data_IF_655582091080
#
_entry.id   IF_655582091080
#
_cell.length_a   1.000
_cell.length_b   1.000
_cell.length_c   1.000
_cell.angle_alpha   90.00
_cell.angle_beta   90.00
_cell.angle_gamma   90.00
#
_symmetry.space_group_name_H-M   'P 1'
#
loop_
_entity.id
_entity.type
_entity.pdbx_description
1 polymer ?
2 non-polymer ?
3 non-polymer ?
4 non-polymer ?
5 water ?
#
# COMPACT_ATOMS: atom_id res chain seq x y z
N UNK A 1 6.20 10.99 -17.49
CA UNK A 1 5.51 11.35 -16.24
C UNK A 1 4.81 10.15 -15.60
N UNK A 2 5.15 9.84 -14.36
CA UNK A 2 4.46 8.79 -13.61
C UNK A 2 3.54 9.43 -12.59
N UNK A 3 2.27 9.07 -12.63
CA UNK A 3 1.28 9.55 -11.68
C UNK A 3 1.07 8.50 -10.61
N UNK A 4 1.13 8.93 -9.37
CA UNK A 4 0.87 8.10 -8.20
C UNK A 4 -0.25 8.76 -7.43
N UNK A 5 -1.38 8.09 -7.32
CA UNK A 5 -2.50 8.63 -6.57
C UNK A 5 -2.71 7.80 -5.31
N UNK A 6 -2.76 8.47 -4.17
CA UNK A 6 -2.97 7.80 -2.89
C UNK A 6 -4.49 7.72 -2.68
N UNK A 7 -5.05 6.54 -2.91
CA UNK A 7 -6.48 6.38 -2.66
C UNK A 7 -6.74 6.19 -1.18
N UNK A 8 -5.85 5.45 -0.52
CA UNK A 8 -5.92 5.26 0.91
C UNK A 8 -4.53 5.26 1.52
N UNK A 9 -4.39 5.89 2.68
CA UNK A 9 -3.11 6.04 3.35
C UNK A 9 -3.07 5.37 4.73
N UNK A 10 -4.16 4.78 5.18
CA UNK A 10 -4.20 4.15 6.50
C UNK A 10 -3.83 2.68 6.40
N UNK A 11 -3.49 2.12 7.56
CA UNK A 11 -3.35 0.68 7.72
C UNK A 11 -4.76 0.09 7.89
N UNK A 12 -4.85 -1.22 8.14
CA UNK A 12 -5.74 -1.66 9.21
C UNK A 12 -7.25 -1.55 9.05
N UNK A 13 -7.86 -0.87 9.99
CA UNK A 13 -9.29 -0.61 9.98
C UNK A 13 -9.50 0.84 9.65
N UNK A 14 -8.51 1.43 8.96
CA UNK A 14 -8.63 2.80 8.48
C UNK A 14 -8.42 3.80 9.61
N UNK A 15 -8.86 5.03 9.36
CA UNK A 15 -8.83 6.02 10.43
C UNK A 15 -9.97 7.01 10.28
N UNK A 16 -10.86 7.12 11.27
CA UNK A 16 -10.86 6.29 12.49
C UNK A 16 -11.25 4.83 12.23
N UNK A 17 -10.85 3.94 13.13
CA UNK A 17 -11.22 2.54 13.05
C UNK A 17 -12.56 2.32 13.75
N UNK A 18 -13.40 1.49 13.14
CA UNK A 18 -14.80 1.38 13.51
C UNK A 18 -15.00 1.10 15.00
N UNK A 19 -14.12 0.30 15.62
CA UNK A 19 -14.34 -0.15 16.99
C UNK A 19 -13.33 0.45 17.98
N UNK A 20 -12.64 1.51 17.59
CA UNK A 20 -11.50 2.02 18.37
C UNK A 20 -11.83 3.37 18.96
N UNK A 21 -11.53 3.54 20.24
CA UNK A 21 -11.67 4.81 20.93
C UNK A 21 -10.34 5.24 21.56
N UNK A 22 -9.24 4.94 20.86
CA UNK A 22 -7.92 5.40 21.24
C UNK A 22 -7.86 6.94 21.15
N UNK A 23 -6.75 7.51 21.59
CA UNK A 23 -6.67 8.97 21.63
C UNK A 23 -6.91 9.58 20.25
N UNK A 24 -6.32 8.97 19.20
CA UNK A 24 -6.52 9.49 17.85
C UNK A 24 -7.97 9.37 17.37
N UNK A 25 -8.57 8.17 17.51
CA UNK A 25 -9.88 7.93 16.91
C UNK A 25 -10.98 8.69 17.65
N UNK A 26 -11.00 8.60 18.99
CA UNK A 26 -11.95 9.39 19.78
C UNK A 26 -11.70 10.87 19.60
N UNK A 27 -10.43 11.28 19.54
CA UNK A 27 -10.12 12.69 19.32
C UNK A 27 -10.67 13.20 18.00
N UNK A 28 -10.58 12.38 16.94
CA UNK A 28 -11.16 12.77 15.66
C UNK A 28 -12.68 12.83 15.73
N UNK A 29 -13.32 11.83 16.36
CA UNK A 29 -14.78 11.85 16.46
C UNK A 29 -15.25 12.99 17.36
N UNK A 30 -14.56 13.21 18.48
CA UNK A 30 -14.92 14.31 19.38
C UNK A 30 -14.71 15.67 18.75
N UNK A 31 -13.98 15.74 17.63
CA UNK A 31 -13.56 17.02 17.10
C UNK A 31 -12.49 17.73 17.90
N UNK A 32 -11.85 17.04 18.85
CA UNK A 32 -10.83 17.66 19.68
C UNK A 32 -9.44 17.61 19.07
N UNK A 33 -9.31 17.09 17.85
CA UNK A 33 -7.97 16.82 17.37
C UNK A 33 -7.87 17.03 15.87
N UNK A 34 -6.76 17.62 15.45
CA UNK A 34 -6.52 18.03 14.06
C UNK A 34 -5.94 16.86 13.30
N UNK A 35 -6.81 16.08 12.67
CA UNK A 35 -6.39 14.96 11.84
C UNK A 35 -7.45 14.73 10.75
N UNK A 36 -7.03 14.05 9.69
CA UNK A 36 -7.89 13.79 8.54
C UNK A 36 -8.21 12.30 8.41
N UNK A 37 -9.48 12.01 8.17
CA UNK A 37 -9.94 10.64 7.92
C UNK A 37 -9.14 9.99 6.80
N UNK A 38 -8.94 8.67 6.91
CA UNK A 38 -8.15 7.91 5.96
C UNK A 38 -8.74 6.51 5.78
N UNK A 39 -8.91 6.12 4.52
CA UNK A 39 -9.28 4.76 4.16
C UNK A 39 -8.03 3.87 4.08
N UNK A 40 -8.29 2.56 3.98
CA UNK A 40 -7.21 1.57 4.01
C UNK A 40 -6.37 1.63 2.74
N UNK A 41 -5.10 1.23 2.86
CA UNK A 41 -4.07 1.65 1.92
C UNK A 41 -4.23 1.07 0.53
N UNK A 42 -4.05 1.95 -0.45
CA UNK A 42 -4.13 1.59 -1.85
C UNK A 42 -3.65 2.79 -2.65
N UNK A 43 -2.86 2.53 -3.67
CA UNK A 43 -2.47 3.60 -4.58
C UNK A 43 -2.83 3.19 -5.99
N UNK A 44 -2.88 4.17 -6.88
CA UNK A 44 -3.13 3.95 -8.29
C UNK A 44 -2.02 4.59 -9.11
N UNK A 45 -1.53 3.85 -10.11
CA UNK A 45 -0.39 4.28 -10.93
C UNK A 45 -0.84 4.47 -12.37
N UNK A 46 -0.17 5.42 -13.03
CA UNK A 46 -0.48 5.65 -14.44
C UNK A 46 0.73 6.28 -15.14
N UNK A 47 0.87 6.02 -16.43
CA UNK A 47 1.85 6.75 -17.23
C UNK A 47 1.22 7.78 -18.15
N UNK A 48 -0.10 7.91 -18.16
CA UNK A 48 -0.73 8.87 -19.04
C UNK A 48 -1.88 9.62 -18.38
N UNK A 49 -2.23 9.33 -17.12
CA UNK A 49 -3.36 9.91 -16.42
C UNK A 49 -4.74 9.39 -16.83
N UNK A 50 -4.82 8.39 -17.71
CA UNK A 50 -6.09 7.89 -18.21
C UNK A 50 -6.27 6.40 -17.93
N UNK A 51 -5.18 5.64 -17.97
CA UNK A 51 -5.18 4.21 -17.70
C UNK A 51 -4.48 3.99 -16.35
N UNK A 52 -5.16 3.33 -15.43
CA UNK A 52 -4.65 3.24 -14.07
C UNK A 52 -4.50 1.79 -13.66
N UNK A 53 -3.44 1.53 -12.90
CA UNK A 53 -3.13 0.25 -12.29
C UNK A 53 -3.29 0.39 -10.80
N UNK A 54 -4.20 -0.39 -10.23
CA UNK A 54 -4.47 -0.39 -8.79
C UNK A 54 -3.47 -1.29 -8.08
N UNK A 55 -2.83 -0.78 -7.02
CA UNK A 55 -1.98 -1.59 -6.15
C UNK A 55 -2.72 -1.88 -4.85
N UNK A 56 -3.18 -3.14 -4.70
CA UNK A 56 -4.03 -3.59 -3.60
C UNK A 56 -5.43 -3.01 -3.73
N UNK A 57 -6.44 -3.82 -3.41
CA UNK A 57 -7.85 -3.44 -3.52
C UNK A 57 -8.43 -3.50 -2.11
N UNK A 58 -8.53 -2.32 -1.47
CA UNK A 58 -8.89 -2.26 -0.06
C UNK A 58 -10.40 -2.43 0.11
N UNK A 59 -10.85 -2.78 1.31
CA UNK A 59 -12.31 -2.83 1.54
C UNK A 59 -12.99 -1.49 1.34
N UNK A 60 -12.26 -0.38 1.35
CA UNK A 60 -12.84 0.94 1.14
C UNK A 60 -12.91 1.34 -0.33
N UNK A 61 -12.79 0.37 -1.25
CA UNK A 61 -12.54 0.71 -2.64
C UNK A 61 -13.67 1.56 -3.26
N UNK A 62 -14.92 1.34 -2.83
CA UNK A 62 -16.02 2.12 -3.40
C UNK A 62 -15.86 3.62 -3.13
N UNK A 63 -15.60 4.00 -1.87
CA UNK A 63 -15.42 5.41 -1.57
C UNK A 63 -14.14 5.96 -2.20
N UNK A 64 -13.12 5.12 -2.34
CA UNK A 64 -11.87 5.59 -2.95
C UNK A 64 -12.04 5.85 -4.45
N UNK A 65 -12.68 4.95 -5.18
CA UNK A 65 -12.92 5.20 -6.60
C UNK A 65 -13.76 6.46 -6.79
N UNK A 66 -14.85 6.57 -6.03
CA UNK A 66 -15.73 7.72 -6.19
C UNK A 66 -14.99 9.04 -5.92
N UNK A 67 -14.02 9.05 -5.01
CA UNK A 67 -13.33 10.29 -4.65
C UNK A 67 -12.27 10.71 -5.67
N UNK A 68 -11.97 9.91 -6.68
CA UNK A 68 -10.88 10.21 -7.61
C UNK A 68 -11.47 10.18 -9.02
N UNK A 69 -11.75 11.36 -9.58
CA UNK A 69 -12.50 11.47 -10.82
C UNK A 69 -11.96 10.62 -11.97
N UNK A 70 -10.65 10.48 -12.20
CA UNK A 70 -10.20 9.65 -13.33
C UNK A 70 -10.59 8.19 -13.21
N UNK A 71 -11.08 7.73 -12.06
CA UNK A 71 -11.56 6.34 -12.00
C UNK A 71 -12.86 6.15 -12.76
N UNK A 72 -13.61 7.23 -13.04
CA UNK A 72 -14.79 7.15 -13.90
C UNK A 72 -14.61 8.05 -15.12
N UNK A 73 -14.01 7.54 -16.20
CA UNK A 73 -13.80 8.39 -17.38
C UNK A 73 -15.05 8.62 -18.22
N UNK A 74 -16.13 7.85 -17.99
CA UNK A 74 -17.44 8.12 -18.58
C UNK A 74 -17.41 7.98 -20.11
N UNK A 75 -16.65 7.01 -20.61
CA UNK A 75 -16.54 6.77 -22.05
C UNK A 75 -17.58 5.80 -22.57
N UNK A 76 -18.39 5.20 -21.70
CA UNK A 76 -19.50 4.34 -22.09
C UNK A 76 -20.45 4.25 -20.89
N UNK A 77 -21.59 3.59 -21.10
CA UNK A 77 -22.59 3.47 -20.04
C UNK A 77 -22.04 2.66 -18.84
N UNK A 78 -21.20 1.67 -19.11
CA UNK A 78 -20.40 1.01 -18.09
C UNK A 78 -18.93 1.21 -18.44
N UNK A 79 -18.16 1.74 -17.49
CA UNK A 79 -16.77 2.10 -17.74
C UNK A 79 -16.03 2.23 -16.41
N UNK A 80 -14.71 2.14 -16.49
CA UNK A 80 -13.89 2.35 -15.30
C UNK A 80 -12.50 2.76 -15.74
N UNK A 81 -11.81 3.50 -14.88
CA UNK A 81 -10.41 3.81 -15.11
C UNK A 81 -9.44 2.72 -14.70
N UNK A 82 -9.91 1.70 -13.99
CA UNK A 82 -9.06 0.58 -13.59
C UNK A 82 -8.80 -0.30 -14.80
N UNK A 83 -7.54 -0.40 -15.20
CA UNK A 83 -7.17 -1.31 -16.28
C UNK A 83 -6.43 -2.55 -15.81
N UNK A 84 -5.88 -2.57 -14.60
CA UNK A 84 -5.30 -3.77 -14.02
C UNK A 84 -5.21 -3.59 -12.51
N UNK A 85 -4.99 -4.70 -11.80
CA UNK A 85 -4.80 -4.69 -10.35
C UNK A 85 -3.58 -5.52 -10.01
N UNK A 86 -2.70 -4.95 -9.19
CA UNK A 86 -1.52 -5.63 -8.66
C UNK A 86 -1.74 -5.84 -7.17
N UNK A 87 -1.45 -7.06 -6.70
CA UNK A 87 -1.55 -7.35 -5.28
C UNK A 87 -0.15 -7.64 -4.77
N UNK A 88 0.16 -7.14 -3.57
CA UNK A 88 1.47 -7.30 -2.95
C UNK A 88 1.51 -8.42 -1.93
N UNK A 89 0.35 -8.92 -1.55
CA UNK A 89 0.18 -9.98 -0.57
C UNK A 89 -1.29 -10.37 -0.67
N UNK A 90 -1.69 -11.32 0.14
CA UNK A 90 -3.03 -11.89 0.06
C UNK A 90 -3.87 -11.52 1.27
N UNK A 91 -3.44 -10.54 2.04
CA UNK A 91 -4.16 -10.19 3.26
C UNK A 91 -5.56 -9.67 2.93
N UNK A 92 -6.47 -9.94 3.86
CA UNK A 92 -7.85 -9.47 3.70
C UNK A 92 -7.87 -7.97 3.50
N UNK A 93 -7.05 -7.24 4.28
CA UNK A 93 -7.03 -5.78 4.20
C UNK A 93 -6.70 -5.29 2.79
N UNK A 94 -5.97 -6.08 2.00
CA UNK A 94 -5.42 -5.59 0.75
C UNK A 94 -6.09 -6.23 -0.46
N UNK A 95 -7.12 -7.04 -0.26
CA UNK A 95 -7.72 -7.78 -1.35
C UNK A 95 -9.24 -7.76 -1.40
N UNK A 96 -9.95 -7.50 -0.28
CA UNK A 96 -11.40 -7.61 -0.31
C UNK A 96 -12.05 -6.60 -1.26
N UNK A 97 -11.35 -5.52 -1.63
CA UNK A 97 -11.85 -4.63 -2.66
C UNK A 97 -12.28 -5.34 -3.93
N UNK A 98 -11.63 -6.46 -4.26
CA UNK A 98 -11.96 -7.18 -5.50
C UNK A 98 -13.41 -7.66 -5.52
N UNK A 99 -14.01 -7.94 -4.35
CA UNK A 99 -15.40 -8.38 -4.31
C UNK A 99 -16.36 -7.29 -4.74
N UNK A 100 -15.94 -6.04 -4.72
CA UNK A 100 -16.79 -4.92 -5.10
C UNK A 100 -16.61 -4.53 -6.57
N UNK A 101 -15.84 -5.31 -7.33
CA UNK A 101 -15.60 -5.02 -8.73
C UNK A 101 -16.19 -6.08 -9.65
N UNK A 102 -17.20 -6.82 -9.19
CA UNK A 102 -17.64 -7.94 -10.02
C UNK A 102 -18.60 -7.51 -11.11
N UNK A 103 -19.24 -6.35 -10.98
CA UNK A 103 -20.04 -5.82 -12.08
C UNK A 103 -19.19 -5.40 -13.26
N UNK A 104 -17.87 -5.56 -13.20
CA UNK A 104 -17.01 -5.09 -14.26
C UNK A 104 -16.00 -6.12 -14.72
N UNK A 105 -16.26 -7.39 -14.45
CA UNK A 105 -15.33 -8.42 -14.83
C UNK A 105 -15.37 -8.60 -16.34
N UNK A 106 -14.25 -9.05 -16.96
CA UNK A 106 -12.99 -9.52 -16.35
C UNK A 106 -12.02 -8.40 -15.93
N UNK A 107 -11.18 -8.71 -14.95
CA UNK A 107 -10.08 -7.85 -14.53
C UNK A 107 -8.77 -8.63 -14.62
N UNK A 108 -7.75 -7.99 -15.17
CA UNK A 108 -6.40 -8.54 -15.11
C UNK A 108 -5.87 -8.31 -13.69
N UNK A 109 -5.50 -9.39 -13.01
CA UNK A 109 -4.95 -9.28 -11.66
C UNK A 109 -3.56 -9.89 -11.67
N UNK A 110 -2.58 -9.13 -11.20
CA UNK A 110 -1.20 -9.56 -11.13
C UNK A 110 -0.83 -9.89 -9.68
N UNK A 111 -0.35 -11.11 -9.46
CA UNK A 111 0.06 -11.52 -8.13
C UNK A 111 0.89 -12.79 -8.25
N UNK A 112 1.72 -13.03 -7.23
CA UNK A 112 2.62 -14.17 -7.20
C UNK A 112 1.84 -15.47 -7.05
N UNK A 113 2.59 -16.58 -7.20
CA UNK A 113 2.00 -17.90 -7.05
C UNK A 113 1.47 -18.13 -5.64
N UNK A 114 2.24 -17.73 -4.62
CA UNK A 114 1.78 -17.90 -3.24
C UNK A 114 0.47 -17.18 -3.00
N UNK A 115 0.35 -15.94 -3.48
CA UNK A 115 -0.85 -15.16 -3.23
C UNK A 115 -2.01 -15.75 -4.02
N UNK A 116 -1.76 -16.14 -5.27
CA UNK A 116 -2.77 -16.84 -6.06
C UNK A 116 -3.26 -18.11 -5.36
N UNK A 117 -2.36 -18.82 -4.69
CA UNK A 117 -2.74 -20.03 -3.95
C UNK A 117 -3.66 -19.70 -2.80
N UNK A 118 -3.32 -18.66 -2.01
CA UNK A 118 -4.22 -18.21 -0.94
C UNK A 118 -5.57 -17.82 -1.52
N UNK A 119 -5.56 -17.16 -2.68
CA UNK A 119 -6.78 -16.58 -3.24
C UNK A 119 -7.54 -17.58 -4.11
N UNK A 120 -7.21 -18.87 -4.02
CA UNK A 120 -8.01 -19.96 -4.58
C UNK A 120 -8.34 -21.03 -3.55
N UNK A 121 -7.94 -20.86 -2.28
CA UNK A 121 -8.19 -21.83 -1.22
C UNK A 121 -8.75 -21.17 0.05
N UNK A 122 -7.88 -20.63 0.91
CA UNK A 122 -8.34 -20.04 2.17
C UNK A 122 -9.30 -18.87 1.97
N UNK A 123 -9.05 -18.04 0.95
CA UNK A 123 -9.90 -16.89 0.62
C UNK A 123 -10.08 -16.92 -0.89
N UNK A 124 -11.00 -17.71 -1.39
CA UNK A 124 -11.00 -18.10 -2.82
C UNK A 124 -11.63 -17.05 -3.72
N UNK A 125 -11.04 -15.85 -3.74
CA UNK A 125 -11.56 -14.76 -4.56
C UNK A 125 -11.64 -15.16 -6.03
N UNK A 126 -10.57 -15.75 -6.57
CA UNK A 126 -10.56 -16.16 -7.97
C UNK A 126 -11.66 -17.15 -8.27
N UNK A 127 -11.93 -18.09 -7.35
CA UNK A 127 -12.98 -19.06 -7.60
C UNK A 127 -14.35 -18.41 -7.51
N UNK A 128 -14.57 -17.59 -6.48
CA UNK A 128 -15.85 -16.93 -6.32
C UNK A 128 -16.16 -16.07 -7.53
N UNK A 129 -15.19 -15.28 -7.98
CA UNK A 129 -15.45 -14.25 -8.97
C UNK A 129 -15.49 -14.80 -10.39
N UNK A 130 -14.93 -15.97 -10.65
CA UNK A 130 -15.01 -16.53 -12.00
C UNK A 130 -16.45 -16.75 -12.46
N UNK A 131 -17.41 -16.73 -11.55
CA UNK A 131 -18.83 -16.78 -11.87
C UNK A 131 -19.38 -15.44 -12.34
N UNK A 132 -18.57 -14.39 -12.45
CA UNK A 132 -19.06 -13.10 -12.96
C UNK A 132 -18.26 -12.81 -14.22
N UNK A 133 -18.78 -13.26 -15.36
CA UNK A 133 -18.27 -12.91 -16.69
C UNK A 133 -16.74 -12.97 -16.78
N UNK A 134 -16.18 -14.15 -16.48
CA UNK A 134 -14.75 -14.36 -16.57
C UNK A 134 -13.96 -14.04 -15.30
N UNK A 135 -14.55 -13.35 -14.33
CA UNK A 135 -13.91 -13.14 -13.04
C UNK A 135 -12.57 -12.44 -13.14
N UNK A 136 -11.59 -13.00 -12.44
CA UNK A 136 -10.25 -12.42 -12.39
C UNK A 136 -9.31 -13.27 -13.22
N UNK A 137 -8.61 -12.64 -14.16
CA UNK A 137 -7.66 -13.32 -15.02
C UNK A 137 -6.27 -13.14 -14.43
N UNK A 138 -5.70 -14.25 -13.97
CA UNK A 138 -4.46 -14.21 -13.22
C UNK A 138 -3.27 -13.97 -14.16
N UNK A 139 -2.40 -13.05 -13.78
CA UNK A 139 -1.11 -12.85 -14.42
C UNK A 139 -0.06 -13.07 -13.34
N UNK A 140 0.76 -14.11 -13.51
CA UNK A 140 1.71 -14.47 -12.46
C UNK A 140 2.82 -13.43 -12.34
N UNK A 141 3.11 -13.02 -11.12
CA UNK A 141 4.30 -12.24 -10.83
C UNK A 141 5.42 -13.19 -10.46
N UNK A 142 6.44 -13.27 -11.31
CA UNK A 142 7.62 -14.08 -11.02
C UNK A 142 8.49 -13.38 -9.98
N UNK A 143 9.28 -14.17 -9.27
CA UNK A 143 10.07 -13.67 -8.16
C UNK A 143 11.42 -13.11 -8.59
N UNK A 144 11.66 -13.01 -9.90
CA UNK A 144 12.85 -12.38 -10.45
C UNK A 144 12.46 -11.64 -11.73
N UNK A 145 13.21 -10.59 -12.04
CA UNK A 145 12.93 -9.86 -13.26
C UNK A 145 11.82 -8.84 -13.12
N UNK A 146 11.18 -8.54 -14.24
CA UNK A 146 10.30 -7.39 -14.32
C UNK A 146 9.04 -7.79 -15.04
N UNK A 147 8.06 -6.88 -15.06
CA UNK A 147 6.93 -7.07 -15.94
C UNK A 147 6.38 -5.71 -16.35
N UNK A 148 5.59 -5.73 -17.40
CA UNK A 148 4.95 -4.56 -17.98
C UNK A 148 3.48 -4.91 -18.22
N UNK A 149 2.59 -4.04 -17.83
CA UNK A 149 1.16 -4.19 -18.07
C UNK A 149 0.82 -3.34 -19.29
N UNK A 150 0.21 -3.96 -20.29
CA UNK A 150 0.01 -3.29 -21.59
C UNK A 150 -0.66 -1.94 -21.44
N UNK A 151 -1.62 -1.81 -20.51
CA UNK A 151 -2.38 -0.57 -20.38
C UNK A 151 -1.49 0.63 -20.05
N UNK A 152 -0.35 0.41 -19.39
CA UNK A 152 0.59 1.48 -19.07
C UNK A 152 1.96 1.00 -19.54
N UNK A 153 2.20 1.06 -20.86
CA UNK A 153 3.38 0.39 -21.43
C UNK A 153 4.70 1.00 -21.02
N UNK A 154 4.69 2.19 -20.42
CA UNK A 154 5.92 2.86 -20.03
C UNK A 154 6.27 2.66 -18.56
N UNK A 155 5.50 1.86 -17.83
CA UNK A 155 5.78 1.57 -16.42
C UNK A 155 6.38 0.17 -16.34
N UNK A 156 7.58 0.07 -15.79
CA UNK A 156 8.27 -1.20 -15.63
C UNK A 156 8.29 -1.57 -14.15
N UNK A 157 7.65 -2.67 -13.81
CA UNK A 157 7.55 -3.12 -12.43
C UNK A 157 8.66 -4.12 -12.12
N UNK A 158 9.39 -3.86 -11.04
CA UNK A 158 10.38 -4.83 -10.54
C UNK A 158 10.11 -5.16 -9.09
N UNK A 159 9.43 -6.27 -8.81
CA UNK A 159 9.10 -6.60 -7.43
C UNK A 159 10.31 -7.15 -6.69
N UNK A 160 10.30 -6.97 -5.37
CA UNK A 160 11.33 -7.54 -4.52
C UNK A 160 10.67 -8.19 -3.30
N UNK A 161 11.11 -9.39 -2.92
CA UNK A 161 10.47 -10.09 -1.81
C UNK A 161 10.78 -9.42 -0.49
N UNK A 162 9.80 -9.48 0.41
CA UNK A 162 9.96 -9.09 1.79
C UNK A 162 9.76 -10.32 2.67
N UNK A 163 9.90 -10.14 3.98
CA UNK A 163 9.83 -11.26 4.92
C UNK A 163 8.49 -11.97 4.84
N UNK A 164 8.51 -13.18 4.31
CA UNK A 164 7.30 -13.98 4.16
C UNK A 164 6.56 -14.13 5.48
N UNK A 165 5.33 -13.61 5.52
CA UNK A 165 4.40 -13.80 6.63
C UNK A 165 3.01 -13.92 6.02
N UNK A 166 2.63 -15.15 5.69
CA UNK A 166 1.32 -15.39 5.10
C UNK A 166 0.20 -15.06 6.10
N UNK A 167 -0.98 -14.73 5.59
CA UNK A 167 -2.10 -14.27 6.47
C UNK A 167 -2.65 -15.37 7.35
N UNK A 168 -3.37 -15.00 8.43
CA UNK A 168 -3.85 -16.02 9.39
C UNK A 168 -4.81 -17.04 8.80
N UNK A 169 -5.57 -16.68 7.77
CA UNK A 169 -6.43 -17.66 7.14
C UNK A 169 -5.68 -18.53 6.17
N UNK A 170 -4.41 -18.25 5.90
CA UNK A 170 -3.70 -18.97 4.83
C UNK A 170 -3.44 -20.41 5.21
N UNK A 171 -3.75 -21.38 4.34
CA UNK A 171 -3.35 -22.78 4.60
C UNK A 171 -1.87 -22.94 4.92
N UNK A 172 -1.02 -21.99 4.51
CA UNK A 172 0.41 -22.08 4.79
C UNK A 172 0.87 -20.97 5.73
N UNK A 173 -0.03 -20.51 6.60
CA UNK A 173 0.33 -19.42 7.51
C UNK A 173 1.47 -19.80 8.45
N UNK A 174 1.63 -21.09 8.79
CA UNK A 174 2.76 -21.48 9.63
C UNK A 174 3.99 -21.85 8.82
N UNK A 175 3.92 -21.73 7.50
CA UNK A 175 4.99 -22.19 6.62
C UNK A 175 5.23 -21.11 5.57
N UNK A 176 5.83 -19.99 5.97
CA UNK A 176 6.04 -18.87 5.05
C UNK A 176 6.98 -19.20 3.89
N UNK A 177 6.59 -18.75 2.69
CA UNK A 177 7.27 -18.96 1.43
C UNK A 177 7.58 -17.63 0.75
N UNK A 178 8.68 -17.55 0.01
CA UNK A 178 8.89 -16.35 -0.81
C UNK A 178 7.78 -16.25 -1.84
N UNK A 179 7.28 -15.03 -2.02
CA UNK A 179 6.10 -14.79 -2.81
C UNK A 179 4.92 -14.33 -1.99
N UNK A 180 4.98 -14.45 -0.65
CA UNK A 180 3.89 -14.02 0.22
C UNK A 180 3.77 -12.50 0.26
N UNK A 181 4.89 -11.78 0.25
CA UNK A 181 4.89 -10.33 0.43
C UNK A 181 5.88 -9.70 -0.53
N UNK A 182 5.42 -8.65 -1.23
CA UNK A 182 6.22 -7.98 -2.24
C UNK A 182 6.31 -6.50 -1.94
N UNK A 183 7.43 -5.91 -2.32
CA UNK A 183 7.51 -4.47 -2.50
C UNK A 183 7.70 -4.23 -3.98
N UNK A 184 7.41 -3.03 -4.47
CA UNK A 184 7.47 -2.77 -5.90
C UNK A 184 8.46 -1.65 -6.20
N UNK A 185 9.35 -1.90 -7.15
CA UNK A 185 10.06 -0.86 -7.85
C UNK A 185 9.29 -0.57 -9.13
N UNK A 186 9.03 0.71 -9.40
CA UNK A 186 8.27 1.11 -10.58
C UNK A 186 9.06 2.17 -11.33
N UNK A 187 9.30 1.95 -12.63
CA UNK A 187 10.12 2.83 -13.43
C UNK A 187 9.34 3.36 -14.62
N UNK A 188 9.34 4.68 -14.78
CA UNK A 188 8.89 5.29 -16.03
C UNK A 188 10.04 5.14 -17.01
N UNK A 189 9.90 4.23 -17.98
CA UNK A 189 11.03 3.96 -18.88
C UNK A 189 11.29 5.13 -19.83
N UNK A 190 10.37 6.07 -19.95
CA UNK A 190 10.66 7.24 -20.77
C UNK A 190 11.62 8.21 -20.08
N UNK A 191 11.70 8.19 -18.76
CA UNK A 191 12.48 9.18 -18.03
C UNK A 191 13.48 8.59 -17.04
N UNK A 192 13.41 7.30 -16.76
CA UNK A 192 14.17 6.71 -15.67
C UNK A 192 13.63 7.00 -14.27
N UNK A 193 12.53 7.73 -14.13
CA UNK A 193 11.99 8.00 -12.81
C UNK A 193 11.53 6.73 -12.13
N UNK A 194 11.85 6.61 -10.84
CA UNK A 194 11.71 5.34 -10.12
C UNK A 194 10.98 5.55 -8.81
N UNK A 195 9.88 4.81 -8.63
CA UNK A 195 9.14 4.77 -7.37
C UNK A 195 9.49 3.48 -6.63
N UNK A 196 9.79 3.62 -5.35
CA UNK A 196 10.01 2.48 -4.48
C UNK A 196 8.82 2.40 -3.52
N UNK A 197 8.00 1.36 -3.68
CA UNK A 197 6.75 1.22 -2.95
C UNK A 197 6.80 0.00 -2.05
N UNK A 198 6.76 0.21 -0.75
CA UNK A 198 6.83 -0.87 0.23
C UNK A 198 5.96 -0.50 1.43
N UNK A 199 4.63 -0.63 1.28
CA UNK A 199 3.75 -0.26 2.40
C UNK A 199 3.81 -1.22 3.56
N UNK A 200 4.22 -2.46 3.32
CA UNK A 200 4.48 -3.39 4.42
C UNK A 200 5.95 -3.73 4.47
N UNK A 201 6.66 -3.20 5.46
CA UNK A 201 8.12 -3.35 5.51
C UNK A 201 8.55 -3.73 6.92
N UNK A 202 8.99 -4.97 7.09
CA UNK A 202 9.34 -5.48 8.40
C UNK A 202 10.82 -5.36 8.78
N UNK A 203 11.70 -5.34 7.80
CA UNK A 203 13.12 -5.20 8.08
C UNK A 203 13.85 -4.71 6.84
N UNK A 204 15.09 -4.28 7.05
CA UNK A 204 15.89 -3.61 6.03
C UNK A 204 17.28 -4.25 6.00
N UNK A 205 17.55 -5.09 5.01
CA UNK A 205 18.91 -5.56 4.77
C UNK A 205 19.59 -4.63 3.76
N UNK A 206 20.79 -4.99 3.32
CA UNK A 206 21.54 -4.06 2.49
C UNK A 206 21.24 -4.20 1.00
N UNK A 207 20.70 -5.34 0.56
CA UNK A 207 20.15 -5.40 -0.79
C UNK A 207 19.02 -4.37 -0.95
N UNK A 208 18.21 -4.20 0.10
CA UNK A 208 17.11 -3.24 0.04
C UNK A 208 17.61 -1.81 -0.05
N UNK A 209 18.57 -1.44 0.81
CA UNK A 209 19.07 -0.06 0.76
C UNK A 209 19.70 0.25 -0.59
N UNK A 210 20.28 -0.76 -1.26
CA UNK A 210 20.86 -0.54 -2.58
C UNK A 210 19.78 -0.24 -3.61
N UNK A 211 18.67 -0.99 -3.56
CA UNK A 211 17.50 -0.66 -4.37
C UNK A 211 17.07 0.78 -4.12
N UNK A 212 16.95 1.15 -2.85
CA UNK A 212 16.32 2.41 -2.51
C UNK A 212 17.14 3.59 -2.99
N UNK A 213 18.46 3.45 -3.09
CA UNK A 213 19.27 4.59 -3.53
C UNK A 213 19.18 4.82 -5.02
N UNK A 214 18.81 3.80 -5.80
CA UNK A 214 18.51 3.99 -7.20
C UNK A 214 17.15 4.58 -7.49
N UNK A 215 16.36 4.84 -6.45
CA UNK A 215 15.01 5.36 -6.58
C UNK A 215 14.96 6.86 -6.31
N UNK A 216 13.94 7.51 -6.86
CA UNK A 216 13.70 8.92 -6.66
C UNK A 216 12.69 9.19 -5.56
N UNK A 217 11.73 8.30 -5.36
CA UNK A 217 10.68 8.46 -4.37
C UNK A 217 10.56 7.19 -3.54
N UNK A 218 10.52 7.33 -2.22
CA UNK A 218 10.38 6.19 -1.32
C UNK A 218 9.03 6.33 -0.62
N UNK A 219 8.13 5.39 -0.91
CA UNK A 219 6.77 5.37 -0.37
C UNK A 219 6.70 4.13 0.51
N UNK A 220 6.85 4.31 1.83
CA UNK A 220 7.19 3.19 2.69
C UNK A 220 6.29 3.11 3.91
N UNK A 221 6.12 1.89 4.38
CA UNK A 221 5.52 1.50 5.65
C UNK A 221 5.65 2.56 6.74
N UNK A 222 4.52 3.07 7.21
CA UNK A 222 4.53 3.97 8.35
C UNK A 222 3.44 3.63 9.36
N UNK A 223 3.16 2.34 9.58
CA UNK A 223 1.95 2.03 10.33
C UNK A 223 2.11 2.39 11.81
N UNK A 224 3.29 2.16 12.40
CA UNK A 224 3.49 2.33 13.83
C UNK A 224 4.62 3.31 14.10
N UNK A 225 4.41 4.20 15.07
CA UNK A 225 5.49 5.06 15.55
C UNK A 225 6.46 4.32 16.46
N UNK A 226 5.93 3.50 17.36
CA UNK A 226 6.71 2.68 18.28
C UNK A 226 6.37 1.22 18.04
N UNK A 227 7.34 0.34 18.30
CA UNK A 227 7.12 -1.07 18.05
C UNK A 227 6.02 -1.64 18.96
N UNK A 228 5.82 -1.07 20.14
CA UNK A 228 4.79 -1.51 21.07
C UNK A 228 3.67 -0.47 21.22
N UNK A 229 3.38 0.26 20.12
CA UNK A 229 2.38 1.31 20.12
C UNK A 229 0.98 0.80 20.50
N UNK A 230 0.64 -0.45 20.15
CA UNK A 230 -0.66 -0.99 20.56
C UNK A 230 -0.77 -1.01 22.09
N UNK A 231 0.27 -1.51 22.77
CA UNK A 231 0.26 -1.55 24.23
C UNK A 231 0.22 -0.14 24.82
N UNK A 232 0.97 0.80 24.24
CA UNK A 232 1.00 2.16 24.76
C UNK A 232 -0.35 2.86 24.64
N UNK A 233 -1.20 2.44 23.72
CA UNK A 233 -2.51 3.05 23.53
C UNK A 233 -3.63 2.29 24.25
N UNK A 234 -3.34 1.11 24.79
CA UNK A 234 -4.34 0.31 25.46
C UNK A 234 -5.24 -0.50 24.55
N UNK A 235 -4.88 -0.65 23.28
CA UNK A 235 -5.79 -1.25 22.30
C UNK A 235 -5.41 -2.68 21.92
N UNK A 236 -4.25 -3.16 22.33
CA UNK A 236 -3.92 -4.55 22.09
C UNK A 236 -2.49 -4.84 22.50
N UNK A 237 -2.04 -6.03 22.17
CA UNK A 237 -0.72 -6.47 22.59
C UNK A 237 0.20 -6.84 21.43
N UNK A 238 -0.33 -7.06 20.23
CA UNK A 238 0.55 -7.42 19.12
C UNK A 238 1.56 -6.31 18.86
N UNK A 239 2.81 -6.71 18.66
CA UNK A 239 3.90 -5.77 18.45
C UNK A 239 4.13 -5.50 16.97
N UNK A 240 4.81 -4.38 16.68
CA UNK A 240 5.12 -4.04 15.30
C UNK A 240 5.87 -5.12 14.57
N UNK A 241 6.89 -5.70 15.23
CA UNK A 241 7.63 -6.78 14.59
C UNK A 241 6.80 -8.05 14.46
N UNK A 242 5.78 -8.24 15.31
CA UNK A 242 4.84 -9.36 15.14
C UNK A 242 4.01 -9.20 13.88
N UNK A 243 3.61 -7.97 13.53
CA UNK A 243 2.82 -7.70 12.34
C UNK A 243 3.66 -7.54 11.09
N UNK A 244 4.98 -7.55 11.19
CA UNK A 244 5.82 -7.30 10.03
C UNK A 244 5.85 -5.85 9.63
N UNK A 245 5.83 -4.95 10.61
CA UNK A 245 5.85 -3.52 10.39
C UNK A 245 6.96 -2.92 11.25
N UNK A 246 7.96 -2.33 10.59
CA UNK A 246 9.04 -1.64 11.28
C UNK A 246 8.59 -0.25 11.67
N UNK A 247 8.64 0.06 12.97
CA UNK A 247 8.21 1.35 13.47
C UNK A 247 9.09 2.49 12.96
N UNK A 248 8.58 3.72 13.08
CA UNK A 248 9.38 4.86 12.64
C UNK A 248 10.56 5.10 13.59
N UNK A 249 10.31 5.08 14.90
CA UNK A 249 11.20 5.55 15.94
C UNK A 249 12.13 4.44 16.46
N UNK A 250 13.19 4.87 17.14
CA UNK A 250 14.07 3.96 17.83
C UNK A 250 15.20 3.42 16.98
N UNK A 251 16.07 2.60 17.59
CA UNK A 251 17.20 2.00 16.87
C UNK A 251 16.73 1.06 15.77
N UNK A 252 17.14 1.36 14.54
CA UNK A 252 16.75 0.58 13.39
C UNK A 252 15.39 0.91 12.82
N UNK A 253 14.72 1.95 13.33
CA UNK A 253 13.44 2.36 12.77
C UNK A 253 13.60 3.04 11.42
N UNK A 254 12.45 3.24 10.76
CA UNK A 254 12.48 3.76 9.40
C UNK A 254 13.02 5.18 9.35
N UNK A 255 12.81 5.99 10.38
CA UNK A 255 13.35 7.36 10.34
C UNK A 255 14.87 7.35 10.35
N UNK A 256 15.47 6.50 11.17
CA UNK A 256 16.93 6.38 11.16
C UNK A 256 17.41 5.80 9.85
N UNK A 257 16.70 4.80 9.31
CA UNK A 257 17.03 4.24 8.00
C UNK A 257 16.94 5.32 6.92
N UNK A 258 15.94 6.22 7.02
CA UNK A 258 15.71 7.21 5.97
C UNK A 258 16.69 8.38 6.03
N UNK A 259 17.45 8.53 7.12
CA UNK A 259 18.49 9.55 7.17
C UNK A 259 19.56 9.33 6.12
N UNK A 260 19.76 8.09 5.67
CA UNK A 260 20.65 7.80 4.58
C UNK A 260 20.14 8.12 3.19
N UNK A 261 19.00 8.84 3.07
CA UNK A 261 18.42 9.09 1.75
C UNK A 261 18.01 10.54 1.53
N UNK A 262 18.89 11.51 1.75
CA UNK A 262 18.48 12.92 1.63
C UNK A 262 18.12 13.33 0.22
N UNK A 263 18.60 12.61 -0.81
CA UNK A 263 18.24 12.91 -2.20
C UNK A 263 16.74 12.66 -2.43
N UNK A 264 16.24 11.52 -1.96
CA UNK A 264 14.93 11.01 -2.33
C UNK A 264 13.80 11.83 -1.70
N UNK A 265 12.69 11.91 -2.42
CA UNK A 265 11.42 12.21 -1.79
C UNK A 265 11.01 11.04 -0.91
N UNK A 266 10.52 11.33 0.30
CA UNK A 266 10.22 10.31 1.29
C UNK A 266 8.80 10.50 1.81
N UNK A 267 7.96 9.46 1.69
CA UNK A 267 6.56 9.53 2.10
C UNK A 267 6.22 8.29 2.93
N UNK A 268 5.65 8.51 4.12
CA UNK A 268 5.10 7.43 4.93
C UNK A 268 3.65 7.17 4.54
N UNK A 269 3.32 5.90 4.31
CA UNK A 269 2.00 5.50 3.89
C UNK A 269 1.63 4.24 4.67
N UNK A 270 0.33 3.94 4.74
CA UNK A 270 -0.17 2.77 5.47
C UNK A 270 0.03 3.02 6.96
N UNK A 271 -0.67 4.03 7.47
CA UNK A 271 -0.49 4.54 8.84
C UNK A 271 -1.65 4.06 9.71
N UNK A 272 -1.33 3.42 10.83
CA UNK A 272 -2.36 2.88 11.71
C UNK A 272 -3.05 3.97 12.53
N UNK A 273 -4.31 3.71 12.87
CA UNK A 273 -5.12 4.65 13.63
C UNK A 273 -4.47 5.06 14.94
N UNK A 274 -3.55 4.25 15.48
CA UNK A 274 -2.91 4.59 16.75
C UNK A 274 -1.72 5.55 16.61
N UNK A 275 -1.23 5.78 15.40
CA UNK A 275 0.05 6.46 15.21
C UNK A 275 -0.08 7.97 15.44
N UNK A 276 0.74 8.55 16.32
CA UNK A 276 0.62 10.00 16.59
C UNK A 276 0.93 10.91 15.39
N UNK A 277 1.62 10.42 14.36
CA UNK A 277 1.85 11.26 13.19
C UNK A 277 0.55 11.66 12.50
N UNK A 278 -0.58 11.01 12.82
CA UNK A 278 -1.87 11.45 12.30
C UNK A 278 -2.35 12.72 13.00
N UNK A 279 -2.02 12.91 14.26
CA UNK A 279 -2.25 14.17 14.96
C UNK A 279 -1.38 15.24 14.32
N UNK A 280 -2.02 16.17 13.62
CA UNK A 280 -1.23 17.16 12.91
C UNK A 280 -0.49 18.13 13.85
N UNK A 281 -0.80 18.12 15.15
CA UNK A 281 -0.08 18.94 16.11
C UNK A 281 0.92 18.14 16.95
N UNK A 282 0.95 16.83 16.78
CA UNK A 282 1.83 16.01 17.59
C UNK A 282 3.30 16.40 17.37
N UNK A 283 4.14 16.23 18.38
CA UNK A 283 5.59 16.40 18.15
C UNK A 283 6.17 15.32 17.27
N UNK A 284 5.55 14.14 17.26
CA UNK A 284 5.96 13.12 16.30
C UNK A 284 5.74 13.57 14.86
N UNK A 285 4.61 14.22 14.58
CA UNK A 285 4.41 14.78 13.25
C UNK A 285 5.44 15.86 12.95
N UNK A 286 5.74 16.69 13.94
CA UNK A 286 6.68 17.80 13.70
C UNK A 286 8.07 17.28 13.38
N UNK A 287 8.52 16.22 14.08
CA UNK A 287 9.84 15.66 13.81
C UNK A 287 9.90 15.02 12.42
N UNK A 288 8.82 14.32 12.03
CA UNK A 288 8.76 13.74 10.68
C UNK A 288 8.98 14.82 9.63
N UNK A 289 8.36 15.99 9.83
CA UNK A 289 8.52 17.07 8.87
C UNK A 289 9.94 17.62 8.90
N UNK A 290 10.54 17.71 10.09
CA UNK A 290 11.92 18.17 10.18
C UNK A 290 12.84 17.28 9.37
N UNK A 291 12.63 15.98 9.42
CA UNK A 291 13.50 15.05 8.71
C UNK A 291 13.26 15.00 7.24
N UNK A 292 12.41 15.86 6.69
CA UNK A 292 12.16 15.85 5.27
C UNK A 292 11.28 14.71 4.81
N UNK A 293 10.41 14.20 5.69
CA UNK A 293 9.56 13.05 5.41
C UNK A 293 8.11 13.51 5.42
N UNK A 294 7.37 13.17 4.37
CA UNK A 294 5.97 13.54 4.28
C UNK A 294 5.06 12.43 4.82
N UNK A 295 3.86 12.81 5.19
CA UNK A 295 2.84 11.88 5.68
C UNK A 295 1.75 11.79 4.63
N UNK A 296 1.61 10.63 4.01
CA UNK A 296 0.59 10.47 2.98
C UNK A 296 -0.81 10.67 3.56
N UNK A 297 -1.71 11.14 2.71
CA UNK A 297 -3.10 11.39 3.06
C UNK A 297 -3.96 11.04 1.86
N UNK A 298 -5.21 10.67 2.13
CA UNK A 298 -6.15 10.32 1.08
C UNK A 298 -6.32 11.48 0.12
N UNK A 299 -6.04 11.24 -1.17
CA UNK A 299 -6.14 12.26 -2.18
C UNK A 299 -4.81 12.80 -2.63
N UNK A 300 -3.72 12.45 -1.95
CA UNK A 300 -2.38 12.91 -2.32
C UNK A 300 -2.00 12.46 -3.73
N UNK A 301 -1.55 13.42 -4.55
CA UNK A 301 -0.99 13.17 -5.88
C UNK A 301 0.52 13.37 -5.85
N UNK A 302 1.25 12.39 -6.36
CA UNK A 302 2.70 12.44 -6.46
C UNK A 302 3.06 12.26 -7.93
N UNK A 303 3.72 13.27 -8.50
CA UNK A 303 4.16 13.23 -9.89
C UNK A 303 5.65 12.95 -9.93
N UNK A 304 6.03 11.88 -10.60
CA UNK A 304 7.43 11.52 -10.75
C UNK A 304 7.87 12.03 -12.11
N UNK A 305 8.73 13.05 -12.10
CA UNK A 305 9.02 13.85 -13.27
C UNK A 305 10.24 13.36 -14.04
N UNK A 306 11.30 13.01 -13.32
CA UNK A 306 12.60 12.74 -13.89
C UNK A 306 13.41 11.95 -12.88
N UNK A 307 14.62 11.55 -13.27
CA UNK A 307 15.55 10.86 -12.39
C UNK A 307 16.64 11.82 -11.94
N UNK A 308 16.93 11.80 -10.63
CA UNK A 308 17.92 12.70 -10.01
C UNK A 308 19.33 12.55 -10.61
#
# INVERSE_FOLDING_TARGET
MMYIQVLGSAAAGGFPQWNCNCVNCKGYRDGTLKATARTQSSIALSDDGVHWILCNASPDIRAQLQAFAPMQPARALRDTGINAIVLLDSQIDHTTGLLSLREGCPHQVWCTDMVHQDLTTGFPLFNMLSHWNGGLQWNRIELEGSFVIDACPNLKFTPFPLRSAAPPYSPHRFDPHPGDNLGLMVEDTRTGGKLFYAPGLGQVDEKLLAMMHGADCLLVDGTLWEDDEMQRRGVGTRTGREMGHLAQNGPGGTLEVLDGFPRQRKVLIHINNTNPILDENSPERAEVLRRGVEVAFDGMSIELLEHH
#
